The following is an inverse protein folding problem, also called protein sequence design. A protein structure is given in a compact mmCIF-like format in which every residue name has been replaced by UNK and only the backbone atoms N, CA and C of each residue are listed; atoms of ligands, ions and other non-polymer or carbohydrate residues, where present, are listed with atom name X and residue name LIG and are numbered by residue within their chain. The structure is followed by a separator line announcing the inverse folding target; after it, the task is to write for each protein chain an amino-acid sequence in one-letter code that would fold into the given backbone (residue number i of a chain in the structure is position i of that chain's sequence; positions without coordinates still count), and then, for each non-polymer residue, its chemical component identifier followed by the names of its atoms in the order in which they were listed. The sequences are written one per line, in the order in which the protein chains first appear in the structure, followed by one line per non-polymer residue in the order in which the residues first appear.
data_IF_367899185779
#
_entry.id   IF_367899185779
#
_cell.length_a   1.000
_cell.length_b   1.000
_cell.length_c   1.000
_cell.angle_alpha   90.00
_cell.angle_beta   90.00
_cell.angle_gamma   90.00
#
_symmetry.space_group_name_H-M   'P 1'
#
loop_
_entity.id
_entity.type
_entity.pdbx_description
1 polymer ?
#
# COMPACT_ATOMS: atom_id res chain seq x y z
N UNK A 1 -7.39 -16.49 -10.93
CA UNK A 1 -7.41 -15.67 -10.14
C UNK A 1 -8.29 -14.26 -10.62
N UNK A 2 -9.26 -13.94 -10.64
CA UNK A 2 -9.69 -12.48 -11.82
C UNK A 2 -8.38 -11.05 -10.93
N UNK A 3 -8.02 -10.79 -12.36
CA UNK A 3 -6.70 -9.26 -11.84
C UNK A 3 -7.46 -8.32 -10.81
N UNK A 4 -8.69 -8.12 -11.30
CA UNK A 4 -9.15 -7.12 -9.92
C UNK A 4 -9.09 -7.73 -8.55
N UNK A 5 -9.01 -8.43 -8.37
CA UNK A 5 -9.04 -9.25 -7.15
C UNK A 5 -7.20 -8.68 -6.74
N UNK A 6 -6.54 -8.75 -7.87
CA UNK A 6 -4.70 -8.64 -7.33
C UNK A 6 -5.11 -7.23 -7.51
N UNK A 7 -5.35 -6.31 -8.06
CA UNK A 7 -5.92 -4.70 -8.14
C UNK A 7 -5.87 -4.11 -6.45
N UNK A 8 -7.30 -4.98 -6.31
CA UNK A 8 -7.62 -4.72 -4.73
C UNK A 8 -7.31 -4.76 -3.62
N UNK A 9 -6.03 -6.04 -3.76
CA UNK A 9 -5.15 -6.15 -3.00
C UNK A 9 -3.48 -5.02 -3.21
N UNK A 10 -3.42 -4.98 -4.38
CA UNK A 10 -2.37 -3.52 -4.51
C UNK A 10 -2.79 -2.64 -3.78
N UNK A 11 -3.54 -1.95 -4.00
CA UNK A 11 -4.51 -0.85 -3.59
C UNK A 11 -4.70 -0.98 -1.93
N UNK A 12 -4.62 -1.60 -1.59
CA UNK A 12 -4.61 -2.17 0.44
C UNK A 12 -3.03 -1.85 0.53
N UNK A 13 -2.20 -2.38 -0.33
CA UNK A 13 -0.76 -2.52 0.07
C UNK A 13 -0.02 -1.01 0.02
N UNK A 14 -0.48 -0.41 -1.14
CA UNK A 14 -0.73 0.71 -1.83
C UNK A 14 -1.32 1.60 -2.53
N UNK A 15 -1.81 2.31 -1.43
CA UNK A 15 -3.05 2.74 -1.48
C UNK A 15 -2.52 4.42 -2.31
N UNK A 16 -3.72 5.05 -2.82
CA UNK A 16 -3.41 5.78 -4.24
C UNK A 16 -3.17 7.45 -3.35
N UNK A 17 -2.16 7.58 -3.49
CA UNK A 17 -1.61 9.01 -2.59
C UNK A 17 -2.48 9.78 -2.76
N UNK A 18 -3.58 10.70 -2.83
CA UNK A 18 -3.77 11.72 -2.87
C UNK A 18 -3.50 12.92 -3.53
N UNK A 19 -1.66 13.21 -3.56
CA UNK A 19 -0.93 14.03 -4.24
C UNK A 19 -0.76 13.74 -5.70
N UNK A 20 -1.18 12.81 -6.53
CA UNK A 20 -0.89 13.05 -7.88
C UNK A 20 -1.96 12.01 -8.49
N UNK A 21 -3.19 12.69 -8.82
CA UNK A 21 -4.07 12.24 -9.48
C UNK A 21 -4.02 11.58 -11.08
N UNK A 22 -3.00 11.78 -11.65
CA UNK A 22 -1.56 11.13 -12.82
C UNK A 22 -1.35 10.35 -12.62
N UNK A 23 -0.68 10.10 -11.75
CA UNK A 23 0.51 8.94 -11.53
C UNK A 23 0.20 7.28 -10.96
N UNK A 24 -0.69 7.22 -10.77
CA UNK A 24 -1.10 5.99 -9.70
C UNK A 24 -2.12 4.95 -10.57
N UNK A 25 -2.74 5.36 -11.43
CA UNK A 25 -3.87 4.37 -12.43
C UNK A 25 -3.69 4.04 -13.72
N UNK A 26 -2.25 3.50 -13.85
CA UNK A 26 -2.43 2.97 -15.15
C UNK A 26 -2.24 1.46 -14.95
N UNK A 27 -3.31 1.10 -15.08
CA UNK A 27 -4.08 -0.39 -15.48
C UNK A 27 -3.55 -0.74 -17.11
N UNK A 28 -3.20 -1.34 -17.13
CA UNK A 28 -2.65 -1.65 -18.69
C UNK A 28 -3.62 -3.10 -18.58
N UNK A 29 -4.39 -3.43 -19.60
CA UNK A 29 -4.76 -5.00 -19.70
C UNK A 29 -6.32 -4.72 -19.27
N UNK A 30 -7.40 -6.22 -19.31
CA UNK A 30 -8.21 -6.81 -18.88
C UNK A 30 -8.66 -7.01 -17.36
N UNK A 31 -9.16 -6.04 -16.66
CA UNK A 31 -9.57 -6.43 -14.73
C UNK A 31 -10.25 -7.82 -14.98
N UNK A 32 -10.80 -8.35 -16.08
CA UNK A 32 -11.75 -9.32 -15.89
C UNK A 32 -11.13 -10.73 -15.98
N UNK A 33 -9.59 -10.43 -16.32
CA UNK A 33 -8.48 -11.61 -17.01
C UNK A 33 -8.11 -12.24 -15.71
N UNK A 34 -8.06 -14.07 -16.27
CA UNK A 34 -7.85 -14.53 -14.99
C UNK A 34 -6.48 -14.70 -14.78
N UNK A 35 -6.14 -14.45 -13.96
CA UNK A 35 -4.50 -14.53 -13.35
C UNK A 35 -3.95 -16.12 -12.88
N UNK A 36 -2.56 -16.37 -13.63
CA UNK A 36 -2.00 -17.54 -12.99
C UNK A 36 -0.58 -17.11 -12.60
N UNK A 37 0.40 -16.16 -13.29
CA UNK A 37 1.15 -15.64 -12.71
C UNK A 37 1.32 -14.33 -12.35
N UNK A 38 1.97 -14.09 -10.69
CA UNK A 38 2.16 -12.74 -10.93
C UNK A 38 3.87 -12.53 -10.77
N UNK A 39 3.80 -11.13 -11.85
CA UNK A 39 5.32 -10.81 -11.15
C UNK A 39 5.31 -9.37 -10.94
N UNK A 40 6.69 -9.44 -10.13
CA UNK A 40 7.02 -7.87 -9.78
C UNK A 40 7.88 -7.32 -11.02
N UNK A 41 8.55 -6.38 -11.13
CA UNK A 41 9.20 -4.96 -11.94
C UNK A 41 9.94 -4.36 -11.66
N UNK A 42 10.77 -3.52 -11.73
CA UNK A 42 11.34 -2.50 -11.39
C UNK A 42 12.13 -1.44 -12.63
N UNK A 43 11.96 -2.34 -13.89
CA UNK A 43 12.80 -1.40 -14.95
C UNK A 43 11.96 -2.04 -16.51
N UNK A 44 12.44 -1.30 -17.26
CA UNK A 44 11.91 -1.74 -18.59
C UNK A 44 12.26 -3.09 -19.43
N UNK A 45 13.28 -3.51 -18.78
CA UNK A 45 14.04 -4.66 -19.44
C UNK A 45 13.48 -5.97 -18.73
N UNK A 46 13.13 -5.92 -17.46
CA UNK A 46 12.63 -7.13 -16.98
C UNK A 46 11.10 -7.13 -17.15
N UNK A 47 10.29 -5.64 -17.67
CA UNK A 47 9.22 -6.57 -18.33
C UNK A 47 9.35 -6.62 -19.47
N UNK A 48 10.23 -6.50 -20.39
CA UNK A 48 10.49 -7.23 -21.91
C UNK A 48 10.64 -8.58 -21.62
N UNK A 49 11.24 -8.70 -20.77
CA UNK A 49 12.11 -10.16 -20.40
C UNK A 49 10.83 -10.79 -19.83
N UNK A 50 9.87 -10.11 -19.38
CA UNK A 50 8.46 -11.34 -18.74
C UNK A 50 7.72 -11.47 -19.88
N UNK A 51 7.43 -9.97 -20.95
CA UNK A 51 6.45 -10.19 -22.18
C UNK A 51 6.65 -11.18 -22.68
N UNK A 52 8.43 -11.11 -23.35
CA UNK A 52 8.77 -12.53 -23.84
C UNK A 52 8.99 -13.78 -23.82
N UNK A 53 8.12 -13.99 -22.42
CA UNK A 53 7.97 -15.82 -22.11
C UNK A 53 6.71 -16.01 -21.62
N UNK A 54 5.26 -15.08 -21.76
CA UNK A 54 4.19 -15.55 -22.02
C UNK A 54 4.17 -16.57 -22.99
N UNK A 55 3.29 -17.68 -22.66
CA UNK A 55 2.69 -18.34 -23.31
C UNK A 55 1.36 -18.30 -23.91
N UNK A 56 0.81 -18.52 -24.56
CA UNK A 56 -1.17 -18.37 -25.18
C UNK A 56 -1.36 -19.40 -23.79
N UNK A 57 -2.81 -18.25 -23.09
CA UNK A 57 -3.48 -19.16 -22.21
C UNK A 57 -2.45 -19.03 -20.59
N UNK A 58 -1.87 -18.92 -20.68
CA UNK A 58 -0.76 -18.03 -19.40
C UNK A 58 -1.45 -16.29 -18.70
N UNK A 59 -2.36 -16.22 -18.17
CA UNK A 59 -2.57 -14.63 -17.75
C UNK A 59 -2.07 -14.62 -16.59
N UNK A 60 -1.12 -12.90 -16.74
CA UNK A 60 0.06 -12.70 -16.45
C UNK A 60 -0.49 -11.41 -15.48
N UNK A 61 0.28 -11.23 -14.42
CA UNK A 61 -0.44 -9.53 -13.75
C UNK A 61 0.84 -9.18 -13.02
N UNK A 62 1.23 -7.88 -13.66
CA UNK A 62 2.86 -6.96 -13.16
C UNK A 62 2.58 -6.11 -12.54
N UNK A 63 2.98 -6.42 -11.13
CA UNK A 63 3.38 -4.93 -10.63
C UNK A 63 4.83 -4.07 -10.98
N UNK A 64 4.59 -2.98 -11.33
CA UNK A 64 5.68 -2.11 -11.84
C UNK A 64 6.64 -1.43 -10.73
N UNK A 65 7.22 -1.80 -10.42
CA UNK A 65 7.93 -0.78 -9.17
C UNK A 65 8.48 0.50 -9.81
N UNK A 66 8.82 0.39 -10.50
CA UNK A 66 9.39 1.94 -11.51
C UNK A 66 8.59 2.93 -11.70
N UNK A 67 8.62 3.73 -12.51
CA UNK A 67 8.46 5.45 -12.98
C UNK A 67 8.33 5.30 -14.55
N UNK A 68 7.08 5.39 -15.01
CA UNK A 68 7.06 5.54 -16.30
C UNK A 68 6.42 7.29 -16.47
N UNK A 69 7.27 8.15 -17.17
CA UNK A 69 6.29 9.16 -17.61
C UNK A 69 5.52 9.04 -18.34
N UNK A 70 4.84 10.13 -18.85
CA UNK A 70 3.45 9.70 -19.46
C UNK A 70 3.51 9.55 -20.61
N UNK A 71 4.83 10.09 -21.59
CA UNK A 71 4.58 9.32 -22.78
C UNK A 71 5.38 7.67 -22.92
N UNK A 72 6.13 7.38 -21.79
CA UNK A 72 6.50 5.97 -21.83
C UNK A 72 5.16 5.27 -21.12
N UNK A 73 4.56 5.78 -20.61
CA UNK A 73 2.73 5.33 -20.39
C UNK A 73 2.30 5.00 -21.62
N UNK A 74 1.97 6.05 -22.16
CA UNK A 74 1.12 5.90 -23.51
C UNK A 74 1.64 5.23 -24.79
N UNK A 75 3.52 4.91 -24.41
CA UNK A 75 3.42 3.84 -25.63
C UNK A 75 3.31 2.35 -25.11
N UNK A 76 3.58 2.54 -24.44
CA UNK A 76 3.49 0.80 -23.44
C UNK A 76 2.15 0.43 -23.27
N UNK A 77 1.31 1.69 -23.30
CA UNK A 77 -0.31 1.38 -23.93
C UNK A 77 -0.70 1.10 -24.98
N UNK A 78 -0.04 1.66 -25.70
CA UNK A 78 -0.50 1.00 -27.09
C UNK A 78 0.35 -0.17 -27.59
N UNK A 79 1.54 -0.39 -26.90
CA UNK A 79 2.54 -1.38 -27.56
C UNK A 79 1.79 -2.81 -27.15
N UNK A 80 0.95 -2.81 -25.68
CA UNK A 80 -0.04 -4.02 -24.93
C UNK A 80 -1.32 -4.31 -25.67
N UNK A 81 -1.54 -2.97 -26.40
CA UNK A 81 -2.63 -3.49 -27.15
C UNK A 81 -3.08 -4.88 -27.87
N UNK A 82 -1.78 -5.53 -28.12
CA UNK A 82 -1.56 -6.93 -28.80
C UNK A 82 -1.27 -7.60 -27.65
N UNK A 83 -1.58 -8.00 -26.15
CA UNK A 83 -1.33 -8.77 -25.44
C UNK A 83 -2.52 -8.83 -24.23
N UNK A 84 -3.33 -9.92 -24.79
CA UNK A 84 -5.12 -10.15 -24.54
C UNK A 84 -4.73 -10.76 -22.84
N UNK A 85 -3.46 -11.57 -22.48
CA UNK A 85 -3.24 -12.42 -21.54
C UNK A 85 -2.13 -11.55 -20.72
N UNK A 86 -2.21 -10.39 -20.78
CA UNK A 86 -0.90 -9.29 -19.76
C UNK A 86 -2.01 -8.15 -19.09
N UNK A 87 -1.66 -8.11 -17.83
CA UNK A 87 -1.87 -6.85 -16.95
C UNK A 87 -1.13 -6.43 -15.77
N UNK A 88 -0.78 -4.97 -16.58
CA UNK A 88 0.35 -4.39 -15.74
C UNK A 88 -0.36 -3.25 -14.73
N UNK A 89 0.22 -3.02 -13.74
CA UNK A 89 0.24 -1.92 -12.71
C UNK A 89 0.83 -1.20 -11.95
N UNK A 90 1.23 0.13 -12.42
CA UNK A 90 2.06 0.19 -11.76
C UNK A 90 1.95 0.90 -10.53
N UNK A 91 2.51 0.48 -9.45
CA UNK A 91 2.41 0.78 -8.18
C UNK A 91 3.92 1.40 -7.44
N UNK A 92 4.64 1.81 -8.28
CA UNK A 92 5.96 2.26 -8.04
C UNK A 92 6.16 3.38 -6.43
N UNK A 93 5.25 4.60 -6.84
CA UNK A 93 5.50 5.56 -6.12
C UNK A 93 4.67 5.36 -4.51
N UNK A 94 3.54 4.56 -4.62
CA UNK A 94 2.05 4.24 -3.51
C UNK A 94 2.91 3.51 -2.84
N UNK A 95 3.87 2.29 -3.57
CA UNK A 95 4.43 1.34 -2.66
C UNK A 95 5.78 1.59 -1.68
N UNK A 96 6.28 2.98 -2.42
CA UNK A 96 7.49 3.54 -1.63
C UNK A 96 6.84 4.31 -0.14
N UNK A 97 5.43 4.95 -0.59
CA UNK A 97 4.99 5.61 0.21
C UNK A 97 4.42 4.61 1.69
N UNK A 98 3.94 3.63 1.56
CA UNK A 98 3.57 2.32 2.36
C UNK A 98 4.00 2.12 3.32
N UNK A 99 3.98 1.67 4.86
CA UNK A 99 4.58 1.26 5.78
C UNK A 99 5.14 -0.01 5.89
N UNK A 100 4.76 -0.91 4.81
CA UNK A 100 5.66 -1.99 4.63
C UNK A 100 6.69 -1.82 3.01
N UNK A 101 6.84 -0.20 2.88
CA UNK A 101 7.85 -0.28 1.68
C UNK A 101 9.06 -0.28 2.22
N UNK A 102 10.11 -0.34 1.18
CA UNK A 102 11.50 -0.47 1.96
C UNK A 102 12.19 0.15 2.39
N UNK A 103 11.84 1.64 2.75
CA UNK A 103 12.31 2.57 3.58
C UNK A 103 11.88 2.64 5.28
N UNK A 104 10.28 1.93 5.18
CA UNK A 104 9.94 1.26 6.42
C UNK A 104 10.57 0.09 6.57
N UNK A 105 10.98 -0.58 5.60
CA UNK A 105 11.49 -2.11 5.96
C UNK A 105 13.18 -2.18 7.19
N UNK A 106 13.90 -0.49 6.10
CA UNK A 106 14.84 -0.63 6.69
C UNK A 106 14.99 0.30 7.78
N UNK A 107 14.24 1.08 8.21
CA UNK A 107 13.64 1.67 9.49
C UNK A 107 13.49 0.82 10.26
N UNK A 108 12.72 -0.17 10.53
CA UNK A 108 12.36 -1.46 11.35
C UNK A 108 13.78 -2.25 11.65
N UNK A 109 14.50 -2.70 10.34
CA UNK A 109 15.82 -3.39 11.07
C UNK A 109 17.18 -2.68 11.61
N UNK A 110 16.91 -1.16 11.12
CA UNK A 110 17.82 -0.64 12.21
C UNK A 110 17.20 -0.78 13.61
N UNK A 111 15.87 -0.74 13.77
CA UNK A 111 15.41 -0.89 15.16
C UNK A 111 15.32 1.42 15.46
N UNK A 112 14.73 1.55 14.81
CA UNK A 112 14.34 3.00 14.88
C UNK A 112 12.77 3.14 15.87
N UNK A 113 12.86 3.96 16.42
CA UNK A 113 11.48 4.19 17.42
C UNK A 113 10.86 5.55 16.55
N UNK A 114 9.91 6.24 16.73
CA UNK A 114 9.25 7.69 16.20
C UNK A 114 9.31 7.71 14.96
N UNK A 115 8.89 6.18 14.09
CA UNK A 115 9.04 6.58 12.93
C UNK A 115 8.18 7.30 11.89
N UNK A 116 8.09 8.37 11.40
CA UNK A 116 7.49 9.22 10.30
C UNK A 116 8.09 8.92 9.23
N UNK A 117 7.18 9.87 7.81
CA UNK A 117 7.34 10.05 6.92
C UNK A 117 8.64 11.43 7.05
N UNK A 118 9.50 10.98 6.31
CA UNK A 118 10.72 12.64 6.08
C UNK A 118 9.73 13.67 5.18
N UNK A 119 9.34 13.05 4.08
CA UNK A 119 7.90 14.38 3.40
C UNK A 119 6.88 14.00 3.47
N UNK A 120 5.78 14.40 3.98
CA UNK A 120 4.41 13.68 4.23
C UNK A 120 4.00 14.60 3.14
N UNK A 121 3.11 13.75 2.05
CA UNK A 121 2.65 13.84 1.16
C UNK A 121 1.24 13.96 1.66
N UNK A 122 0.37 12.86 1.93
CA UNK A 122 -0.77 13.13 2.79
C UNK A 122 -0.99 12.23 3.93
N UNK A 123 -2.56 12.35 4.73
CA UNK A 123 -3.01 11.33 5.77
C UNK A 123 -3.82 10.21 4.51
N UNK A 124 -3.87 9.14 5.89
CA UNK A 124 -5.12 8.05 5.47
C UNK A 124 -6.02 8.64 6.62
N UNK A 125 -6.91 9.06 6.46
CA UNK A 125 -7.95 9.11 7.29
C UNK A 125 -8.96 7.99 7.49
N UNK A 126 -9.54 7.91 8.58
CA UNK A 126 -10.61 6.44 8.67
C UNK A 126 -11.53 6.78 9.39
N UNK A 127 -12.96 6.39 8.84
CA UNK A 127 -13.78 6.17 9.20
C UNK A 127 -14.74 4.73 9.93
N UNK A 128 -15.19 5.57 10.95
CA UNK A 128 -16.00 4.45 11.41
C UNK A 128 -18.03 4.68 10.46
N UNK A 129 -17.60 3.68 9.49
CA UNK A 129 -19.30 3.59 9.30
C UNK A 129 -20.17 2.69 10.30
N UNK A 130 -21.33 3.19 10.90
CA UNK A 130 -22.38 2.49 11.52
C UNK A 130 -23.61 2.27 11.27
N UNK A 131 -23.79 1.30 11.69
CA UNK A 131 -25.57 1.56 11.11
C UNK A 131 -26.21 0.27 12.02
N UNK A 132 -27.78 0.14 11.76
CA UNK A 132 -28.41 -0.32 13.06
C UNK A 132 -29.32 -1.55 12.11
N UNK A 133 -29.22 -2.59 12.39
CA UNK A 133 -29.81 -4.05 11.21
C UNK A 133 -30.40 -5.22 12.48
N UNK A 134 -31.74 -5.44 12.23
CA UNK A 134 -32.16 -6.43 12.34
C UNK A 134 -31.44 -7.62 12.43
N UNK A 135 -31.24 -8.36 13.56
CA UNK A 135 -30.06 -9.09 13.79
C UNK A 135 -30.07 -10.46 12.77
N UNK A 136 -31.18 -10.27 12.14
CA UNK A 136 -31.21 -11.85 10.63
C UNK A 136 -30.61 -11.86 9.92
N UNK A 137 -30.46 -10.23 9.12
CA UNK A 137 -30.16 -9.39 8.01
C UNK A 137 -28.44 -8.84 8.49
N UNK A 138 -27.76 -8.90 9.60
CA UNK A 138 -26.84 -8.64 9.97
C UNK A 138 -25.43 -9.59 8.64
N UNK A 139 -25.39 -9.98 8.51
CA UNK A 139 -24.56 -11.27 8.05
C UNK A 139 -24.05 -10.80 6.63
N UNK A 140 -25.37 -10.02 6.09
CA UNK A 140 -25.88 -9.96 4.82
C UNK A 140 -24.90 -8.32 4.64
N UNK A 141 -25.38 -7.79 5.42
CA UNK A 141 -25.47 -6.37 5.11
C UNK A 141 -23.75 -6.08 5.72
N UNK A 142 -23.03 -7.16 6.93
CA UNK A 142 -21.53 -7.26 6.77
C UNK A 142 -20.89 -7.40 6.10
N UNK A 143 -21.05 -8.62 5.18
CA UNK A 143 -20.36 -8.96 4.31
C UNK A 143 -19.96 -7.87 2.68
N UNK A 144 -21.71 -7.33 2.85
CA UNK A 144 -21.67 -6.34 1.31
C UNK A 144 -20.68 -5.32 1.79
N UNK A 145 -20.34 -4.83 3.55
CA UNK A 145 -19.43 -3.69 3.65
C UNK A 145 -17.70 -4.65 3.63
N UNK A 146 -17.74 -5.73 3.75
CA UNK A 146 -16.60 -6.54 3.46
C UNK A 146 -15.43 -6.62 1.94
N UNK A 147 -17.04 -6.68 1.27
CA UNK A 147 -16.67 -6.82 -0.41
C UNK A 147 -16.32 -5.14 -0.77
N UNK A 148 -16.47 -4.40 -0.43
CA UNK A 148 -16.13 -2.89 -0.33
C UNK A 148 -14.78 -2.68 -0.15
N UNK A 149 -14.15 -3.67 0.74
CA UNK A 149 -12.81 -3.63 1.29
C UNK A 149 -12.46 -2.96 2.93
N UNK A 150 -13.89 -2.48 3.41
CA UNK A 150 -14.16 -1.84 4.41
C UNK A 150 -13.54 -3.07 5.28
N UNK A 151 -13.21 -2.78 7.14
CA UNK A 151 -12.90 -3.60 7.93
C UNK A 151 -11.67 -3.85 7.90
N UNK A 152 -10.31 -3.34 7.58
CA UNK A 152 -9.31 -3.65 7.29
C UNK A 152 -8.41 -3.01 8.29
N UNK A 153 -7.46 -3.36 8.92
CA UNK A 153 -6.57 -3.15 10.44
C UNK A 153 -5.50 -3.93 10.06
N UNK A 154 -3.79 -3.24 9.13
CA UNK A 154 -2.91 -3.80 9.54
C UNK A 154 -3.24 -5.41 8.49
N UNK A 155 -2.70 -6.67 8.99
CA UNK A 155 -2.88 -7.73 8.35
C UNK A 155 -4.07 -8.39 8.95
N UNK A 156 -5.34 -7.67 9.10
CA UNK A 156 -6.51 -7.79 9.35
C UNK A 156 -7.93 -7.34 8.45
N UNK A 157 -8.40 -8.51 8.13
CA UNK A 157 -9.22 -8.27 7.43
C UNK A 157 -10.67 -8.75 7.97
N UNK A 158 -11.75 -8.19 7.23
CA UNK A 158 -12.94 -8.45 7.85
C UNK A 158 -13.52 -7.74 9.43
N UNK A 159 -12.99 -6.86 9.62
CA UNK A 159 -13.03 -6.18 11.30
C UNK A 159 -14.16 -5.90 11.26
N UNK A 160 -15.10 -6.23 12.18
CA UNK A 160 -16.11 -5.60 12.58
C UNK A 160 -16.57 -5.55 14.58
N UNK A 161 -17.55 -5.03 14.79
CA UNK A 161 -17.98 -5.37 16.04
C UNK A 161 -19.69 -5.09 15.83
N UNK A 162 -20.17 -5.88 16.34
CA UNK A 162 -21.81 -5.78 16.61
C UNK A 162 -21.82 -5.66 17.97
N UNK A 163 -23.27 -4.75 18.35
CA UNK A 163 -24.00 -5.04 20.07
C UNK A 163 -24.98 -4.78 19.67
N UNK A 164 -25.96 -5.46 20.26
CA UNK A 164 -27.04 -5.48 20.60
C UNK A 164 -28.07 -4.50 21.02
N UNK A 165 -28.73 -3.77 20.30
CA UNK A 165 -29.81 -2.52 20.89
C UNK A 165 -31.15 -2.90 20.28
N UNK A 166 -32.19 -1.40 21.14
CA UNK A 166 -33.40 -1.22 20.55
C UNK A 166 -33.92 -0.01 19.89
N UNK A 167 -34.16 0.25 18.67
CA UNK A 167 -33.88 1.15 18.29
C UNK A 167 -35.67 1.31 18.18
N UNK A 168 -35.92 2.59 18.18
CA UNK A 168 -36.99 3.21 17.81
C UNK A 168 -37.32 4.21 16.71
N UNK A 169 -38.53 4.05 16.17
CA UNK A 169 -39.06 4.98 14.68
C UNK A 169 -40.68 5.13 15.20
N UNK A 170 -41.15 6.07 14.26
CA UNK A 170 -42.58 6.12 14.03
C UNK A 170 -42.54 6.48 12.38
N UNK A 171 -42.79 5.70 11.56
CA UNK A 171 -43.18 5.76 10.36
C UNK A 171 -44.67 6.90 10.06
N UNK A 172 -44.13 8.03 9.43
CA UNK A 172 -45.32 9.32 8.93
C UNK A 172 -45.97 8.29 7.88
N UNK A 173 -47.17 8.81 7.30
CA UNK A 173 -47.87 8.82 6.29
C UNK A 173 -47.48 8.28 5.22
N UNK A 174 -47.02 7.22 4.24
CA UNK A 174 -46.62 6.58 3.37
C UNK A 174 -45.31 6.34 3.31
N UNK A 175 -44.81 5.76 4.51
CA UNK A 175 -43.65 5.09 5.54
C UNK A 175 -44.24 3.35 4.38
N UNK A 176 -43.08 2.80 4.57
CA UNK A 176 -43.01 1.31 4.26
C UNK A 176 -42.43 0.73 5.00
N UNK A 177 -42.46 0.77 6.55
CA UNK A 177 -41.16 0.17 7.04
C UNK A 177 -41.39 -1.69 6.42
N UNK A 178 -40.12 -2.24 7.31
CA UNK A 178 -40.04 -3.49 6.94
C UNK A 178 -40.16 -4.26 8.37
N UNK A 179 -40.34 -3.78 9.09
CA UNK A 179 -40.79 -3.72 10.67
C UNK A 179 -42.18 -2.66 11.37
N UNK A 180 -43.09 -3.23 11.85
CA UNK A 180 -43.79 -2.60 12.54
C UNK A 180 -44.95 -2.15 11.50
N UNK A 181 -45.54 -1.02 12.36
CA UNK A 181 -46.73 -0.16 10.93
C UNK A 181 -46.50 1.34 11.30
N UNK A 182 -46.61 1.66 10.39
CA UNK A 182 -46.93 3.52 9.86
C UNK A 182 -47.41 3.94 10.70
N UNK A 183 -47.74 5.08 11.33
CA UNK A 183 -48.48 5.84 11.97
C UNK A 183 -48.44 5.86 13.89
N UNK A 184 -47.59 4.98 13.98
CA UNK A 184 -47.15 4.60 15.95
C UNK A 184 -45.77 4.28 15.55
N UNK A 185 -45.65 4.49 16.97
CA UNK A 185 -44.22 4.38 17.61
C UNK A 185 -43.85 2.93 17.88
N UNK A 186 -43.16 2.30 17.15
CA UNK A 186 -42.58 1.01 17.06
C UNK A 186 -41.41 0.77 17.68
N UNK A 187 -40.91 -0.48 18.45
CA UNK A 187 -39.59 -0.65 19.32
C UNK A 187 -39.28 -2.14 18.43
N UNK A 188 -37.97 -2.07 17.81
CA UNK A 188 -37.29 -3.01 17.15
C UNK A 188 -36.00 -3.59 18.16
N UNK A 189 -35.67 -5.09 18.36
CA UNK A 189 -34.27 -5.41 18.56
C UNK A 189 -32.99 -5.29 17.23
N UNK A 190 -32.42 -4.83 17.06
CA UNK A 190 -31.67 -4.32 16.43
C UNK A 190 -30.13 -4.71 17.03
N UNK A 191 -28.94 -5.30 15.99
CA UNK A 191 -27.29 -4.95 16.15
C UNK A 191 -27.16 -3.54 15.78
N UNK A 192 -26.30 -2.98 16.49
CA UNK A 192 -25.46 -1.42 16.41
C UNK A 192 -23.91 -2.47 15.66
N UNK A 193 -23.55 -2.25 14.41
CA UNK A 193 -23.10 -2.61 13.07
C UNK A 193 -22.22 -2.14 12.78
N UNK A 194 -20.84 -1.84 13.29
CA UNK A 194 -19.88 -0.97 13.31
C UNK A 194 -18.26 -1.71 12.50
N UNK A 195 -18.02 -0.55 11.32
CA UNK A 195 -16.99 -1.20 10.50
C UNK A 195 -15.99 0.50 10.47
N UNK A 196 -14.85 -0.41 10.07
CA UNK A 196 -13.66 1.16 9.65
C UNK A 196 -13.60 0.94 8.55
N UNK A 197 -13.43 2.13 7.87
CA UNK A 197 -12.97 2.31 6.46
C UNK A 197 -12.23 3.36 5.83
N UNK A 198 -11.29 3.55 4.78
CA UNK A 198 -10.44 4.48 4.53
C UNK A 198 -11.58 5.31 3.55
N UNK A 199 -11.29 6.85 4.01
CA UNK A 199 -11.69 8.21 3.30
C UNK A 199 -12.32 7.72 1.34
N UNK A 200 -11.50 7.32 1.24
CA UNK A 200 -11.53 6.53 -0.26
C UNK A 200 -12.34 5.76 -1.04
N UNK A 201 -13.06 4.91 0.01
CA UNK A 201 -14.09 3.52 0.07
C UNK A 201 -15.22 4.10 1.03
N UNK A 202 -15.67 5.34 1.61
CA UNK A 202 -16.80 5.43 2.26
C UNK A 202 -18.25 5.73 1.22
N UNK A 203 -17.69 6.57 -0.42
CA UNK A 203 -18.88 6.14 -0.55
C UNK A 203 -19.42 5.01 -1.40
N UNK A 204 -18.54 4.04 -1.61
CA UNK A 204 -18.44 2.47 -1.92
C UNK A 204 -19.30 1.77 -0.87
N UNK A 205 -18.64 1.82 0.19
CA UNK A 205 -19.45 1.29 1.40
C UNK A 205 -20.62 1.64 1.73
N UNK A 206 -20.91 2.53 1.51
CA UNK A 206 -22.07 3.37 1.99
C UNK A 206 -22.87 3.07 1.10
N UNK A 207 -22.96 2.83 -0.54
CA UNK A 207 -23.84 2.62 -1.27
C UNK A 207 -23.92 0.94 -1.03
N UNK A 208 -22.98 0.00 -1.14
CA UNK A 208 -23.38 -0.93 -0.72
C UNK A 208 -23.57 -1.43 0.35
N UNK A 209 -23.92 -1.08 1.51
CA UNK A 209 -24.73 -0.99 2.95
C UNK A 209 -25.77 -0.51 2.21
N UNK A 210 -26.64 0.75 1.71
CA UNK A 210 -28.03 1.06 1.37
C UNK A 210 -28.51 -0.35 0.61
N UNK A 211 -27.84 -0.83 -0.61
CA UNK A 211 -28.23 -1.40 -0.88
C UNK A 211 -28.78 -3.31 -0.28
N UNK A 212 -27.54 -3.63 0.72
CA UNK A 212 -28.00 -4.67 0.84
C UNK A 212 -28.52 -4.50 2.67
N UNK A 213 -29.30 -3.52 3.10
CA UNK A 213 -29.80 -3.16 4.27
C UNK A 213 -31.33 -3.14 3.94
N UNK A 214 -32.31 -3.96 4.82
CA UNK A 214 -33.23 -4.21 4.50
C UNK A 214 -34.59 -3.28 4.53
N UNK A 215 -33.87 -2.14 5.52
CA UNK A 215 -34.46 -1.15 5.63
C UNK A 215 -34.57 0.09 4.18
N UNK A 216 -35.61 0.59 3.76
CA UNK A 216 -36.10 1.58 3.12
C UNK A 216 -34.90 3.02 3.26
N UNK A 217 -34.42 3.27 4.19
CA UNK A 217 -33.98 4.39 4.58
C UNK A 217 -33.27 3.76 6.11
N UNK A 218 -31.91 3.09 5.49
CA UNK A 218 -31.22 2.65 6.71
C UNK A 218 -30.51 4.14 7.50
N UNK A 219 -30.46 3.95 8.90
CA UNK A 219 -29.43 4.88 9.55
C UNK A 219 -28.30 4.91 9.45
N UNK A 220 -27.18 5.62 8.80
CA UNK A 220 -26.30 5.66 8.27
C UNK A 220 -25.12 6.66 8.99
N UNK A 221 -24.30 6.37 10.19
CA UNK A 221 -23.72 7.44 10.35
C UNK A 221 -21.88 6.86 10.24
N UNK A 222 -21.40 8.43 10.36
CA UNK A 222 -20.18 8.15 9.59
C UNK A 222 -19.16 9.13 10.68
N UNK A 223 -18.31 8.54 11.52
CA UNK A 223 -17.40 9.14 12.32
C UNK A 223 -15.95 9.33 11.90
N UNK A 224 -15.48 10.27 12.01
CA UNK A 224 -14.02 10.17 12.23
C UNK A 224 -13.13 9.54 13.27
N UNK A 225 -12.80 8.35 12.87
CA UNK A 225 -11.53 7.62 13.94
C UNK A 225 -9.98 8.40 13.64
N UNK A 226 -9.53 8.84 14.60
CA UNK A 226 -8.45 9.62 14.92
C UNK A 226 -7.26 8.98 14.85
N UNK A 227 -6.93 8.10 13.92
CA UNK A 227 -5.68 7.47 13.50
C UNK A 227 -5.09 7.85 12.31
N UNK A 228 -4.60 9.45 11.81
CA UNK A 228 -4.08 9.85 10.74
C UNK A 228 -2.72 8.98 10.51
N UNK A 229 -2.51 7.86 9.46
CA UNK A 229 -1.51 7.60 9.48
C UNK A 229 -0.63 8.06 8.48
N UNK A 230 0.14 8.93 8.73
CA UNK A 230 0.87 9.95 7.37
C UNK A 230 1.56 8.94 6.79
N UNK A 231 1.16 9.47 5.32
CA UNK A 231 2.05 8.99 3.65
C UNK A 231 2.67 9.62 3.48
N UNK A 232 4.05 9.37 2.93
CA UNK A 232 5.13 10.21 3.01
C UNK A 232 6.23 9.53 2.16
N UNK A 233 7.09 10.33 1.75
CA UNK A 233 8.45 9.63 1.14
C UNK A 233 9.23 9.73 2.04
N UNK A 234 10.10 8.35 1.94
CA UNK A 234 11.64 8.37 3.07
C UNK A 234 10.96 8.01 4.81
N UNK A 235 11.57 8.00 5.60
CA UNK A 235 10.99 7.73 7.14
C UNK A 235 12.46 8.43 7.94
N UNK A 236 12.02 8.99 8.50
CA UNK A 236 12.69 9.51 9.55
C UNK A 236 12.41 8.63 10.80
N UNK A 237 13.41 8.64 12.00
CA UNK A 237 13.19 8.18 13.37
C UNK A 237 14.39 8.23 13.99
N UNK A 238 14.58 7.76 15.35
CA UNK A 238 15.43 7.65 16.14
C UNK A 238 16.09 6.40 16.76
N UNK A 239 17.45 6.27 16.43
CA UNK A 239 17.88 4.92 17.18
C UNK A 239 17.78 5.18 18.82
N UNK A 240 17.31 4.06 19.27
CA UNK A 240 17.30 4.06 21.00
C UNK A 240 19.16 3.98 21.33
N UNK A 241 20.40 3.81 20.69
CA UNK A 241 21.62 3.68 20.92
C UNK A 241 22.36 4.33 19.51
N UNK A 242 23.33 5.31 19.88
CA UNK A 242 24.26 5.28 18.83
C UNK A 242 24.38 4.25 17.62
N UNK A 243 24.55 4.15 16.52
CA UNK A 243 25.72 3.74 15.32
C UNK A 243 26.16 4.60 14.50
N UNK A 244 27.15 4.09 14.49
CA UNK A 244 28.15 4.92 13.46
C UNK A 244 27.70 4.50 12.29
N UNK A 245 28.45 5.06 11.22
CA UNK A 245 27.84 4.96 9.62
C UNK A 245 28.51 3.73 9.48
N UNK A 246 29.43 2.92 9.33
CA UNK A 246 30.17 1.67 9.75
C UNK A 246 28.71 0.78 9.98
N UNK A 247 28.72 1.15 11.00
CA UNK A 247 27.27 0.19 11.65
C UNK A 247 26.73 -0.21 10.71
N UNK A 248 25.29 0.92 10.68
CA UNK A 248 24.73 1.14 10.06
C UNK A 248 24.58 0.78 8.64
N UNK A 249 25.71 0.53 7.91
CA UNK A 249 26.50 -0.12 6.56
C UNK A 249 25.75 -1.36 6.54
N UNK A 250 26.42 -1.75 7.96
CA UNK A 250 26.58 -3.50 7.78
C UNK A 250 25.15 -4.57 8.15
N UNK A 251 24.08 -3.28 8.86
CA UNK A 251 23.10 -3.74 9.50
C UNK A 251 22.25 -4.06 7.67
N UNK A 252 22.07 -2.54 7.30
CA UNK A 252 21.54 -2.22 5.84
C UNK A 252 22.21 -3.12 5.02
N UNK A 253 23.20 -3.65 4.36
CA UNK A 253 23.98 -4.38 3.78
C UNK A 253 22.87 -5.69 3.72
N UNK A 254 22.80 -5.91 4.56
CA UNK A 254 22.43 -7.52 4.88
C UNK A 254 20.77 -7.45 4.48
N UNK A 255 19.88 -6.54 4.62
CA UNK A 255 18.80 -6.22 4.24
C UNK A 255 18.49 -6.08 3.12
N UNK A 256 19.63 -5.18 1.93
CA UNK A 256 19.59 -4.91 0.92
C UNK A 256 20.10 -6.11 -0.40
N UNK A 257 20.86 -6.45 0.63
CA UNK A 257 21.90 -7.62 -0.38
C UNK A 257 22.68 -7.47 -1.21
N UNK A 258 23.42 -5.91 -0.68
CA UNK A 258 24.38 -5.35 -1.71
C UNK A 258 25.41 -4.64 -0.96
N UNK A 259 26.41 -4.49 -1.00
CA UNK A 259 27.22 -3.27 -0.41
C UNK A 259 27.21 -2.24 -0.84
N UNK A 260 27.58 -1.44 0.34
CA UNK A 260 27.20 0.04 -0.08
C UNK A 260 28.18 0.86 -1.24
N UNK A 261 27.93 1.74 -1.84
CA UNK A 261 29.15 2.66 -2.62
C UNK A 261 29.55 3.81 -1.66
N UNK A 262 29.01 4.05 -0.63
CA UNK A 262 29.47 5.33 -0.50
C UNK A 262 29.05 5.13 1.52
N UNK A 263 30.50 5.20 2.20
CA UNK A 263 30.05 5.46 3.95
C UNK A 263 31.43 6.13 4.06
N UNK A 264 30.41 7.43 4.46
CA UNK A 264 31.41 8.61 5.12
C UNK A 264 30.54 9.08 6.72
N UNK A 265 31.74 9.56 6.83
CA UNK A 265 31.31 10.54 8.50
C UNK A 265 31.33 9.53 9.73
N UNK A 266 31.82 9.76 10.93
CA UNK A 266 32.26 8.69 12.32
C UNK A 266 31.70 9.11 13.07
N UNK A 267 30.55 10.31 12.84
CA UNK A 267 29.35 10.65 13.96
C UNK A 267 28.86 9.33 14.64
N UNK A 268 28.75 9.42 15.59
CA UNK A 268 27.66 8.69 16.26
C UNK A 268 25.98 8.96 16.65
N UNK A 269 25.46 8.64 14.97
CA UNK A 269 23.82 9.07 14.81
C UNK A 269 22.93 8.11 15.56
N UNK A 270 21.88 9.12 16.10
CA UNK A 270 20.84 9.01 16.76
C UNK A 270 19.54 9.26 15.98
N UNK A 271 19.35 10.28 15.73
CA UNK A 271 18.58 10.83 14.55
C UNK A 271 18.86 10.61 12.98
N UNK A 272 17.87 9.03 12.30
CA UNK A 272 18.34 8.96 11.19
C UNK A 272 16.91 8.97 10.07
N UNK A 273 17.49 9.42 8.43
CA UNK A 273 16.87 9.41 7.45
C UNK A 273 16.63 8.44 6.81
N UNK A 274 16.00 7.87 6.34
CA UNK A 274 15.91 6.65 5.11
C UNK A 274 15.36 6.84 4.11
N UNK A 275 16.26 6.96 2.78
CA UNK A 275 15.29 7.44 1.60
C UNK A 275 15.40 6.52 0.07
N UNK A 276 15.14 6.22 -0.41
CA UNK A 276 14.46 5.34 -1.80
C UNK A 276 14.06 5.85 -2.60
N UNK A 277 14.11 7.62 -3.05
CA UNK A 277 13.22 8.39 -3.84
C UNK A 277 15.22 9.05 -4.66
N UNK A 278 14.82 10.56 -5.13
CA UNK A 278 15.91 10.72 -5.71
C UNK A 278 16.51 11.23 -4.76
N UNK A 279 18.30 11.11 -4.71
CA UNK A 279 19.14 11.39 -3.82
C UNK A 279 19.20 12.75 -3.43
N UNK A 280 19.16 13.72 -4.73
CA UNK A 280 19.26 15.27 -4.18
C UNK A 280 17.87 15.60 -3.21
N UNK A 281 16.95 15.28 -3.85
CA UNK A 281 15.76 15.57 -2.77
C UNK A 281 16.17 15.10 -1.30
N UNK A 282 16.72 13.55 -1.30
CA UNK A 282 16.81 13.25 0.19
C UNK A 282 17.74 13.59 0.71
N UNK A 283 19.03 14.25 0.35
CA UNK A 283 20.15 14.88 0.65
C UNK A 283 19.75 16.21 1.40
N UNK A 284 18.78 17.15 0.61
CA UNK A 284 17.91 17.64 0.91
C UNK A 284 17.46 17.77 2.08
N UNK A 285 16.54 17.10 1.88
CA UNK A 285 15.59 16.71 3.53
C UNK A 285 16.55 16.20 4.42
N UNK A 286 17.80 15.51 4.19
CA UNK A 286 18.42 15.40 5.72
C UNK A 286 19.18 16.72 5.88
N UNK A 287 19.01 17.50 5.36
CA UNK A 287 20.24 18.69 5.35
C UNK A 287 18.96 19.41 6.46
N UNK A 288 17.75 20.07 5.98
CA UNK A 288 17.00 20.21 6.36
C UNK A 288 16.58 19.97 7.84
N UNK A 289 16.54 18.60 7.73
CA UNK A 289 16.10 17.56 9.23
C UNK A 289 17.02 17.95 10.31
N UNK A 290 18.25 18.29 9.88
CA UNK A 290 19.57 18.08 10.67
C UNK A 290 19.99 16.93 11.50
N UNK A 291 19.16 15.78 10.27
CA UNK A 291 19.72 14.00 10.82
C UNK A 291 21.02 13.62 10.93
N UNK A 292 21.59 13.02 12.09
CA UNK A 292 22.64 12.96 12.12
C UNK A 292 23.66 11.50 10.87
N UNK A 293 22.52 10.68 10.47
CA UNK A 293 22.88 9.73 9.28
C UNK A 293 21.46 9.70 8.17
N UNK A 294 22.23 10.07 7.24
CA UNK A 294 21.48 9.83 5.88
C UNK A 294 21.66 8.54 5.58
N UNK A 295 20.72 7.59 5.14
CA UNK A 295 21.39 6.36 4.15
C UNK A 295 19.83 6.37 3.06
N UNK A 296 20.40 6.03 2.23
CA UNK A 296 20.21 6.57 0.72
C UNK A 296 20.44 5.93 -0.49
N UNK A 297 19.93 6.05 -1.36
CA UNK A 297 20.46 5.76 -3.21
C UNK A 297 21.43 7.04 -3.32
N UNK A 298 22.78 6.08 -4.33
CA UNK A 298 23.91 6.35 -4.59
C UNK A 298 23.47 7.96 -5.28
N UNK A 299 23.74 8.97 -4.62
CA UNK A 299 24.08 10.90 -5.55
C UNK A 299 25.42 10.96 -5.89
N UNK A 300 25.89 9.75 -7.00
CA UNK A 300 26.84 10.07 -7.55
C UNK A 300 28.31 11.65 -7.10
N UNK A 301 28.73 10.86 -5.58
CA UNK A 301 29.53 11.73 -4.94
C UNK A 301 29.00 12.95 -4.29
N UNK A 302 27.89 13.31 -4.43
CA UNK A 302 27.04 14.98 -3.97
C UNK A 302 27.08 14.93 -2.45
N UNK A 303 26.79 13.59 -2.17
CA UNK A 303 26.90 12.63 -0.34
C UNK A 303 28.59 13.36 0.34
N UNK A 304 29.24 13.17 -0.53
CA UNK A 304 30.40 13.29 0.14
C UNK A 304 30.88 14.57 0.10
N UNK A 305 30.23 15.70 -0.58
CA UNK A 305 30.78 16.90 -0.59
C UNK A 305 29.76 17.25 0.55
N UNK A 306 28.83 17.30 1.35
CA UNK A 306 27.85 17.53 2.31
C UNK A 306 28.20 16.95 3.74
N UNK A 307 28.78 15.83 3.33
CA UNK A 307 29.79 14.88 4.69
C UNK A 307 30.86 16.00 5.19
N UNK A 308 31.56 16.63 3.84
CA UNK A 308 32.67 17.27 4.65
C UNK A 308 32.29 18.84 5.44
N UNK A 309 30.42 18.89 5.14
CA UNK A 309 30.87 20.89 5.24
C UNK A 309 29.67 19.95 6.93
N UNK A 310 29.42 19.03 7.35
CA UNK A 310 28.60 18.51 8.43
C UNK A 310 29.27 17.34 9.23
N UNK A 311 29.26 17.52 10.12
CA UNK A 311 29.56 16.12 10.90
C UNK A 311 28.62 14.84 10.74
N UNK A 312 27.90 15.04 9.68
CA UNK A 312 26.48 13.86 9.52
C UNK A 312 27.44 12.37 8.91
N UNK A 313 26.70 11.37 8.91
CA UNK A 313 27.09 10.12 8.64
C UNK A 313 26.19 9.45 7.27
N UNK A 314 26.85 9.37 6.19
CA UNK A 314 26.24 8.64 4.91
C UNK A 314 26.55 7.39 4.24
N UNK A 315 25.64 6.93 4.60
CA UNK A 315 26.26 5.26 3.84
C UNK A 315 24.80 5.68 2.70
N UNK A 316 25.49 5.49 1.67
CA UNK A 316 24.68 5.13 0.22
C UNK A 316 25.13 3.84 -0.48
N UNK A 317 23.96 3.32 -1.07
CA UNK A 317 23.47 2.18 -2.31
C UNK A 317 23.58 2.10 -3.26
N UNK A 318 23.70 1.55 -4.19
CA UNK A 318 22.64 1.43 -5.60
C UNK A 318 21.12 1.15 -5.42
N UNK A 319 20.95 2.42 -6.49
CA UNK A 319 19.32 3.01 -6.48
C UNK A 319 18.63 1.47 -6.63
N UNK A 320 19.29 -0.09 -7.49
CA UNK A 320 18.68 -0.61 -7.79
C UNK A 320 18.19 -1.44 -6.55
N UNK A 321 18.92 -1.70 -5.86
CA UNK A 321 18.45 -2.57 -4.34
C UNK A 321 17.67 -1.79 -3.41
N UNK A 322 17.13 -0.64 -3.52
CA UNK A 322 15.93 -0.39 -2.64
C UNK A 322 14.59 -0.83 -3.57
N UNK A 323 14.57 -0.44 -4.94
CA UNK A 323 13.34 -1.25 -5.69
C UNK A 323 13.54 -2.94 -5.38
N UNK A 324 14.74 -3.46 -5.96
CA UNK A 324 14.77 -5.03 -5.79
C UNK A 324 13.89 -6.04 -4.57
N UNK A 325 14.45 -4.68 -3.37
CA UNK A 325 14.05 -5.38 -1.77
C UNK A 325 13.06 -4.68 -1.83
N UNK A 326 12.23 -3.64 -2.25
CA UNK A 326 10.49 -3.35 -2.47
C UNK A 326 10.21 -4.35 -2.74
N UNK A 327 10.29 -4.40 -4.18
CA UNK A 327 9.71 -5.87 -5.24
C UNK A 327 9.85 -7.44 -4.36
N UNK A 328 10.92 -7.68 -3.94
CA UNK A 328 10.57 -8.98 -2.60
C UNK A 328 9.62 -8.63 -1.46
N UNK A 329 9.71 -7.71 -0.74
CA UNK A 329 8.59 -7.57 -0.19
C UNK A 329 7.36 -7.73 -0.40
N UNK A 330 7.39 -7.09 -1.55
CA UNK A 330 5.23 -7.22 -2.32
C UNK A 330 5.54 -8.44 -2.89
N UNK A 331 6.28 -9.61 -3.22
CA UNK A 331 5.89 -11.17 -3.64
C UNK A 331 5.94 -11.78 -2.43
N UNK A 332 6.42 -11.23 -1.41
CA UNK A 332 6.29 -12.10 0.03
C UNK A 332 4.50 -12.08 0.29
N UNK A 333 4.12 -10.81 0.34
CA UNK A 333 3.17 -10.27 1.22
C UNK A 333 1.53 -11.11 -0.50
N UNK A 334 1.89 -10.82 -1.25
CA UNK A 334 0.94 -11.08 -2.32
C UNK A 334 1.47 -13.03 -2.13
N UNK A 335 2.46 -13.41 -1.99
CA UNK A 335 1.78 -14.96 -1.91
C UNK A 335 1.60 -15.70 -0.56
N UNK A 336 2.11 -14.94 0.29
CA UNK A 336 1.10 -15.34 1.89
C UNK A 336 -0.79 -14.82 1.64
N UNK A 337 -1.04 -14.09 0.96
CA UNK A 337 -2.10 -13.93 0.68
C UNK A 337 -2.59 -15.09 -0.26
N UNK A 338 -2.21 -15.20 -1.38
CA UNK A 338 -2.22 -16.81 -2.20
C UNK A 338 -2.86 -17.88 -1.57
N UNK A 339 -1.56 -17.90 -0.63
CA UNK A 339 -1.54 -19.63 -0.37
C UNK A 339 -3.02 -19.10 1.22
N UNK A 340 -3.51 -17.84 2.22
CA UNK A 340 -3.94 -18.08 2.78
C UNK A 340 -5.67 -18.36 1.91
N UNK A 341 -5.78 -17.65 1.24
CA UNK A 341 -7.20 -17.32 0.06
C UNK A 341 -6.91 -18.63 -0.71
N UNK A 342 -5.54 -19.70 -0.80
CA UNK A 342 -5.93 -20.38 -1.64
C UNK A 342 -5.84 -20.60 -3.25
N UNK A 343 -5.47 -19.48 -4.02
CA UNK A 343 -5.70 -18.71 -4.71
C UNK A 343 -4.89 -19.30 -6.37
N UNK A 344 -3.97 -20.45 -5.78
CA UNK A 344 -2.74 -21.03 -6.54
C UNK A 344 -2.36 -20.38 -7.63
N UNK A 345 -1.85 -18.86 -7.15
CA UNK A 345 -1.12 -18.01 -7.76
C UNK A 345 0.75 -18.43 -7.68
N UNK A 346 0.91 -18.42 -8.51
CA UNK A 346 2.52 -18.04 -9.00
C UNK A 346 3.09 -17.21 -8.92
N UNK A 347 3.96 -16.47 -7.61
CA UNK A 347 5.04 -15.20 -7.96
C UNK A 347 6.04 -15.75 -8.19
N UNK A 348 6.65 -14.85 -9.26
CA UNK A 348 8.07 -14.77 -9.86
C UNK A 348 8.99 -13.10 -9.38
N UNK A 349 10.24 -13.28 -8.75
CA UNK A 349 10.53 -12.27 -9.37
C UNK A 349 11.92 -12.36 -10.19
N UNK A 350 11.99 -11.02 -11.29
CA UNK A 350 12.95 -11.53 -11.95
C UNK A 350 14.51 -11.38 -11.42
N UNK A 351 15.58 -12.02 -12.22
CA UNK A 351 16.76 -11.98 -12.14
C UNK A 351 17.57 -10.75 -11.80
N UNK A 352 18.27 -10.51 -11.83
CA UNK A 352 19.17 -9.09 -11.60
C UNK A 352 19.38 -8.83 -13.59
N UNK A 353 19.67 -9.93 -14.00
CA UNK A 353 19.92 -10.22 -15.85
C UNK A 353 18.66 -10.28 -16.13
N UNK A 354 17.46 -10.30 -16.11
CA UNK A 354 16.28 -10.78 -16.70
C UNK A 354 16.59 -12.32 -17.13
N UNK A 355 16.99 -12.71 -16.51
CA UNK A 355 17.04 -14.49 -16.27
C UNK A 355 15.87 -14.74 -14.93
N UNK A 356 14.62 -15.81 -15.01
CA UNK A 356 13.79 -16.44 -14.43
C UNK A 356 14.86 -16.04 -12.65
N UNK A 357 14.71 -15.93 -11.55
CA UNK A 357 14.85 -15.91 -10.25
C UNK A 357 13.92 -17.37 -10.10
N UNK A 358 14.59 -17.81 -9.63
CA UNK A 358 14.05 -19.68 -8.66
C UNK A 358 12.46 -19.75 -8.07
N UNK A 359 11.60 -20.37 -8.75
CA UNK A 359 10.39 -20.53 -7.66
C UNK A 359 10.91 -20.39 -5.99
N UNK A 360 10.99 -19.75 -5.25
CA UNK A 360 11.08 -19.39 -4.13
C UNK A 360 9.85 -19.60 -3.18
#
# INVERSE_FOLDING_TARGET
LEARILDQLLEEFAPPSGASPGLQECLLGRPGLDISRFYAAWNTAQLDGIIRKLQEGDGAYVAYLGEFDEKARCLLSLALRGYENLVIRVVGLSWRYHSWGVTARIARDLGLTDVRPAVAIGSESRFKVVTFVPQKDVPKVRESLFSTGAGRYGLYSKCSFASPGTGTFYGEKGAQPAQGQAGRLEEVEEERLEVVVTSERIGQAVSALRKAHPYEEPVIEIYEVGHERRIGEGRVGRLASTLSSAEASRKIASVLGSQPVCVSGDAKAQDVLVWDGNPEAGLYEALLKGVDLYVGPDSHGLAKILAGTREAGIVEFPRYCFLMTGAKELIYMVREKSKRESWGLRTFLPSKAGKEGVNT
#
